data_IF_311824667776
#
_entry.id   IF_311824667776
#
_cell.length_a   1.000
_cell.length_b   1.000
_cell.length_c   1.000
_cell.angle_alpha   90.00
_cell.angle_beta   90.00
_cell.angle_gamma   90.00
#
_symmetry.space_group_name_H-M   'P 1'
#
loop_
_entity.id
_entity.type
_entity.pdbx_description
1 polymer ?
#
# COMPACT_ATOMS: atom_id res chain seq x y z
N UNK A 1 4.90 1.05 24.51
CA UNK A 1 5.54 0.75 23.32
C UNK A 1 6.23 2.13 23.25
N UNK A 2 7.94 2.01 22.98
CA UNK A 2 8.82 2.42 22.78
C UNK A 2 8.54 3.29 21.05
N UNK A 3 8.31 1.88 20.30
CA UNK A 3 7.99 2.60 19.27
C UNK A 3 6.66 1.93 18.59
N UNK A 4 5.70 2.83 17.98
CA UNK A 4 4.39 2.77 16.98
C UNK A 4 5.09 2.70 15.56
N UNK A 5 4.19 1.42 15.24
CA UNK A 5 4.63 0.76 13.48
C UNK A 5 3.22 0.94 12.95
N UNK A 6 3.42 1.94 12.20
CA UNK A 6 1.65 1.94 11.20
C UNK A 6 1.82 1.72 9.90
N UNK A 7 0.80 0.69 9.57
CA UNK A 7 1.41 -0.03 7.85
C UNK A 7 0.22 0.85 6.79
N UNK A 8 1.06 1.39 6.45
CA UNK A 8 0.41 2.61 5.19
C UNK A 8 0.00 1.79 3.73
N UNK A 9 -0.96 1.80 3.14
CA UNK A 9 -1.51 1.17 2.29
C UNK A 9 -2.13 2.37 1.51
N UNK A 10 -1.40 2.35 0.08
CA UNK A 10 -1.60 3.23 -0.97
C UNK A 10 -2.61 2.18 -1.99
N UNK A 11 -3.91 2.43 -2.26
CA UNK A 11 -4.85 1.98 -3.23
C UNK A 11 -4.97 2.84 -4.75
N UNK A 12 -5.28 2.47 -5.91
CA UNK A 12 -5.29 2.84 -6.91
C UNK A 12 -6.82 2.53 -7.29
N UNK A 13 -7.91 2.63 -6.00
CA UNK A 13 -9.41 2.55 -6.21
C UNK A 13 -9.63 3.85 -5.82
N UNK A 14 -10.18 4.72 -7.15
CA UNK A 14 -11.23 5.81 -6.19
C UNK A 14 -12.23 6.00 -6.77
N UNK A 15 -13.08 6.73 -6.59
CA UNK A 15 -14.77 6.82 -6.76
C UNK A 15 -15.06 6.96 -8.63
N UNK A 16 -14.12 7.04 -9.01
CA UNK A 16 -14.45 7.22 -10.52
C UNK A 16 -14.70 5.93 -11.32
N UNK A 17 -13.41 5.08 -10.32
CA UNK A 17 -13.03 3.50 -11.12
C UNK A 17 -14.51 2.74 -10.42
N UNK A 18 -14.93 2.84 -9.72
CA UNK A 18 -15.97 2.49 -9.01
C UNK A 18 -17.20 2.67 -9.40
N UNK A 19 -17.29 3.86 -10.32
CA UNK A 19 -18.65 4.06 -10.56
C UNK A 19 -18.43 3.98 -12.14
N UNK A 20 -17.17 3.48 -12.58
CA UNK A 20 -17.08 3.20 -14.00
C UNK A 20 -16.94 1.63 -13.99
N UNK A 21 -17.59 0.93 -12.92
CA UNK A 21 -18.00 -0.64 -13.25
C UNK A 21 -16.76 -1.61 -12.74
N UNK A 22 -15.41 -1.19 -12.08
CA UNK A 22 -14.62 -1.84 -11.79
C UNK A 22 -15.27 -1.95 -9.87
N UNK A 23 -15.64 -3.73 -9.81
CA UNK A 23 -16.10 -4.09 -9.04
C UNK A 23 -14.96 -3.89 -7.82
N UNK A 24 -15.50 -3.98 -6.33
CA UNK A 24 -14.23 -3.36 -5.56
C UNK A 24 -13.46 -4.91 -4.85
N UNK A 25 -14.14 -5.73 -5.38
CA UNK A 25 -13.60 -7.44 -5.38
C UNK A 25 -12.72 -7.98 -6.59
N UNK A 26 -12.48 -6.98 -7.62
CA UNK A 26 -12.03 -6.99 -8.56
C UNK A 26 -10.76 -6.20 -8.70
N UNK A 27 -9.54 -6.61 -8.21
CA UNK A 27 -8.25 -6.39 -8.62
C UNK A 27 -8.04 -5.01 -7.34
N UNK A 28 -8.49 -5.44 -6.39
CA UNK A 28 -7.79 -4.81 -4.96
C UNK A 28 -6.31 -5.25 -5.34
N UNK A 29 -5.09 -3.94 -6.01
CA UNK A 29 -4.03 -4.27 -5.58
C UNK A 29 -3.52 -3.24 -4.58
N UNK A 30 -2.22 -3.53 -3.64
CA UNK A 30 -1.83 -2.75 -2.96
C UNK A 30 -0.90 -2.03 -3.43
N UNK A 31 -0.85 -1.13 -4.82
CA UNK A 31 0.47 -0.87 -4.84
C UNK A 31 1.58 -0.31 -4.43
N UNK A 32 1.66 0.70 -2.95
CA UNK A 32 2.38 0.82 -1.73
C UNK A 32 1.88 0.80 -1.04
N UNK A 33 3.24 -0.18 -0.30
CA UNK A 33 3.08 -0.65 1.13
C UNK A 33 4.16 -0.10 1.63
N UNK A 34 4.14 1.05 2.81
CA UNK A 34 5.24 1.24 3.64
C UNK A 34 5.22 1.03 4.98
N UNK A 35 5.76 0.85 5.72
CA UNK A 35 5.97 0.55 7.44
C UNK A 35 6.66 2.43 7.70
N UNK A 36 5.66 2.67 8.64
CA UNK A 36 6.40 3.82 9.61
C UNK A 36 6.16 3.47 10.72
N UNK A 37 7.56 3.38 11.21
CA UNK A 37 8.44 3.37 12.66
C UNK A 37 8.77 4.30 13.14
N UNK A 38 7.62 4.95 14.24
CA UNK A 38 7.73 6.12 15.07
C UNK A 38 8.31 5.79 16.23
N UNK A 39 9.29 6.40 16.49
CA UNK A 39 9.49 6.33 18.45
C UNK A 39 8.99 7.65 19.29
N UNK A 40 7.82 6.70 19.93
CA UNK A 40 6.69 7.46 20.80
C UNK A 40 7.12 8.32 21.64
N UNK A 41 8.44 9.17 22.00
CA UNK A 41 9.36 9.63 23.15
C UNK A 41 9.65 10.60 22.27
N UNK A 42 10.54 10.93 20.74
CA UNK A 42 11.12 11.50 20.04
C UNK A 42 10.26 11.85 18.70
N UNK A 43 9.35 11.38 18.64
CA UNK A 43 9.31 11.55 17.16
C UNK A 43 9.69 11.09 15.70
N UNK A 44 11.08 11.13 16.11
CA UNK A 44 11.93 9.95 14.75
C UNK A 44 11.12 8.82 14.08
N UNK A 45 10.84 9.19 13.24
CA UNK A 45 9.89 8.02 12.03
C UNK A 45 11.02 7.75 10.95
N UNK A 46 11.37 6.13 10.57
CA UNK A 46 11.81 5.41 9.78
C UNK A 46 10.47 5.77 9.11
N UNK A 47 10.45 5.20 7.77
CA UNK A 47 9.93 4.30 6.57
C UNK A 47 10.62 3.64 5.62
N UNK A 48 9.91 2.30 6.05
CA UNK A 48 10.41 1.12 5.21
C UNK A 48 9.23 1.02 4.61
N UNK A 49 9.54 0.90 2.56
CA UNK A 49 8.99 0.64 1.73
C UNK A 49 9.12 -0.95 1.80
N UNK A 50 7.85 -1.40 1.56
CA UNK A 50 7.94 -2.82 0.48
C UNK A 50 7.97 -2.56 -0.85
N UNK A 51 8.94 -3.19 -1.61
CA UNK A 51 8.77 -3.33 -3.18
C UNK A 51 7.30 -4.31 -3.54
N UNK A 52 6.27 -3.85 -4.37
CA UNK A 52 5.09 -4.33 -4.97
C UNK A 52 5.17 -5.86 -5.37
N UNK A 53 6.04 -6.14 -5.81
CA UNK A 53 6.85 -7.71 -7.00
C UNK A 53 7.40 -8.36 -6.12
N UNK A 54 7.81 -8.32 -4.43
CA UNK A 54 8.42 -9.10 -4.03
C UNK A 54 7.52 -10.54 -3.96
N UNK A 55 8.52 -11.38 -3.82
CA UNK A 55 7.96 -12.68 -4.24
C UNK A 55 8.71 -13.83 -2.83
N UNK A 56 7.73 -15.00 -3.04
CA UNK A 56 7.89 -15.51 -1.75
C UNK A 56 8.05 -14.82 0.02
N UNK A 57 7.09 -13.78 -0.02
CA UNK A 57 6.97 -12.93 1.12
C UNK A 57 6.83 -14.10 2.38
N UNK A 58 7.89 -14.16 3.04
CA UNK A 58 8.11 -14.99 4.11
C UNK A 58 6.58 -14.19 5.11
N UNK A 59 6.17 -14.95 6.48
CA UNK A 59 5.36 -14.55 7.85
C UNK A 59 6.04 -15.30 8.72
N UNK A 60 5.76 -14.60 9.88
CA UNK A 60 5.88 -14.81 11.33
C UNK A 60 5.70 -16.40 11.21
N UNK A 61 6.24 -16.86 11.89
CA UNK A 61 6.43 -18.62 12.68
C UNK A 61 4.93 -18.53 13.57
N UNK A 62 4.28 -19.57 13.00
CA UNK A 62 2.76 -19.79 14.20
C UNK A 62 1.70 -19.15 13.81
N UNK A 63 2.01 -17.98 12.50
CA UNK A 63 0.59 -16.87 12.23
C UNK A 63 -0.28 -17.80 11.27
N UNK A 64 -1.09 -17.77 11.15
CA UNK A 64 -2.14 -17.66 10.09
C UNK A 64 -1.52 -17.85 8.81
N UNK A 65 -1.12 -16.88 8.34
CA UNK A 65 -0.58 -17.34 6.58
C UNK A 65 0.53 -17.86 7.01
N UNK A 66 1.50 -18.02 7.82
CA UNK A 66 3.00 -19.03 8.38
C UNK A 66 2.17 -20.36 7.95
N UNK A 67 0.58 -20.81 8.23
CA UNK A 67 0.09 -21.94 8.26
C UNK A 67 -0.27 -22.29 6.76
N UNK A 68 -0.79 -21.65 6.66
CA UNK A 68 -0.90 -21.18 4.84
C UNK A 68 -0.58 -21.68 3.89
N UNK A 69 0.78 -20.45 3.96
CA UNK A 69 1.84 -20.64 2.98
C UNK A 69 3.76 -21.02 3.70
N UNK A 70 3.70 -22.16 4.25
CA UNK A 70 4.54 -22.41 4.89
C UNK A 70 6.25 -22.11 4.02
N UNK A 71 5.97 -21.84 3.00
CA UNK A 71 7.24 -21.85 2.48
C UNK A 71 7.25 -20.31 1.50
N UNK A 72 6.17 -19.60 2.31
CA UNK A 72 6.23 -17.89 1.75
C UNK A 72 4.59 -17.21 0.82
N UNK A 73 4.54 -17.06 0.49
CA UNK A 73 3.29 -16.37 -0.29
C UNK A 73 3.71 -17.12 -1.70
N UNK A 74 3.34 -18.01 -1.99
CA UNK A 74 3.80 -18.72 -3.22
C UNK A 74 2.75 -19.65 -3.83
N UNK A 75 2.29 -20.08 -5.08
CA UNK A 75 1.47 -21.26 -5.53
C UNK A 75 1.50 -21.35 -7.06
N UNK A 76 0.64 -21.60 -7.50
CA UNK A 76 0.83 -22.53 -9.04
C UNK A 76 0.36 -21.40 -9.65
N UNK A 77 0.43 -21.46 -11.14
CA UNK A 77 0.45 -20.05 -12.32
C UNK A 77 0.74 -19.08 -12.40
N UNK A 78 0.72 -17.99 -12.72
CA UNK A 78 1.70 -16.71 -13.02
C UNK A 78 2.17 -16.31 -11.97
N UNK A 79 3.43 -16.30 -11.83
CA UNK A 79 3.65 -15.66 -10.88
C UNK A 79 3.60 -14.22 -10.20
N UNK A 80 3.41 -13.44 -11.26
CA UNK A 80 2.39 -12.12 -10.91
C UNK A 80 1.56 -12.14 -9.68
N UNK A 81 0.62 -13.30 -9.67
CA UNK A 81 -0.30 -13.65 -9.17
C UNK A 81 -0.09 -14.01 -7.55
N UNK A 82 1.26 -14.02 -7.03
CA UNK A 82 2.10 -14.14 -6.32
C UNK A 82 2.83 -13.13 -5.28
N UNK A 83 2.51 -11.87 -6.09
CA UNK A 83 3.68 -11.01 -5.46
C UNK A 83 2.88 -9.94 -4.29
N UNK A 84 3.51 -9.28 -3.74
CA UNK A 84 3.15 -9.31 -2.31
C UNK A 84 1.68 -8.36 -2.46
N UNK A 85 1.71 -7.37 -3.56
CA UNK A 85 0.49 -6.80 -3.80
C UNK A 85 -0.85 -7.42 -4.01
N UNK A 86 -0.85 -8.66 -4.47
CA UNK A 86 -1.37 -9.61 -4.23
C UNK A 86 -2.02 -9.98 -3.52
N UNK A 87 -1.55 -10.34 -1.89
CA UNK A 87 -1.96 -11.07 -0.86
C UNK A 87 -3.25 -10.50 -0.48
N UNK A 88 -3.32 -9.11 -0.34
CA UNK A 88 -4.92 -8.79 0.26
C UNK A 88 -6.01 -9.16 -0.59
N UNK A 89 -5.70 -9.03 -2.07
CA UNK A 89 -7.20 -9.46 -2.54
C UNK A 89 -7.46 -11.03 -2.53
N UNK A 90 -5.91 -11.79 -2.69
CA UNK A 90 -6.08 -12.65 -2.87
C UNK A 90 -6.62 -13.47 -1.59
N UNK A 91 -6.52 -13.57 -0.49
CA UNK A 91 -6.17 -14.00 1.19
C UNK A 91 -8.45 -13.36 0.88
N UNK A 92 -8.73 -12.33 0.37
CA UNK A 92 -10.58 -11.73 0.75
C UNK A 92 -11.20 -12.91 -0.70
N UNK A 93 -10.29 -12.99 -1.67
CA UNK A 93 -10.99 -13.97 -2.84
C UNK A 93 -10.53 -15.55 -2.72
N UNK A 94 -9.78 -15.80 -2.51
CA UNK A 94 -9.15 -17.19 -2.44
C UNK A 94 -9.10 -17.88 -1.42
N UNK A 95 -9.00 -17.24 -0.05
CA UNK A 95 -8.81 -17.71 1.27
C UNK A 95 -9.54 -17.10 2.51
N UNK A 96 -11.25 -17.60 2.31
CA UNK A 96 -12.40 -17.06 2.75
C UNK A 96 -11.91 -17.80 4.26
N UNK A 97 -11.38 -18.35 4.40
CA UNK A 97 -11.08 -18.90 6.20
C UNK A 97 -10.33 -18.23 6.94
N UNK A 98 -9.62 -17.84 6.02
CA UNK A 98 -8.33 -16.63 6.89
C UNK A 98 -8.46 -15.42 7.88
N UNK A 99 -8.60 -15.19 8.95
CA UNK A 99 -8.84 -14.19 9.45
C UNK A 99 -10.42 -14.14 9.66
N UNK A 100 -11.20 -15.14 9.80
CA UNK A 100 -12.38 -15.01 9.73
C UNK A 100 -13.22 -14.51 10.85
N UNK A 101 -13.94 -13.20 10.73
CA UNK A 101 -14.69 -12.34 11.93
C UNK A 101 -14.00 -11.12 11.68
N UNK A 102 -13.08 -11.34 10.80
CA UNK A 102 -12.56 -9.63 10.61
C UNK A 102 -12.57 -8.90 9.48
N UNK A 103 -13.04 -7.63 9.65
CA UNK A 103 -13.55 -6.48 9.03
C UNK A 103 -12.46 -6.92 7.60
N UNK A 104 -11.60 -6.54 7.76
CA UNK A 104 -10.27 -6.37 6.60
C UNK A 104 -8.99 -7.56 6.91
N UNK A 105 -9.78 -8.66 6.21
CA UNK A 105 -9.11 -10.04 6.51
C UNK A 105 -7.60 -9.61 5.28
N UNK A 106 -7.58 -9.04 4.35
CA UNK A 106 -6.95 -8.59 3.33
C UNK A 106 -5.66 -7.42 4.40
N UNK A 107 -5.79 -6.78 5.04
CA UNK A 107 -5.10 -6.11 5.21
C UNK A 107 -4.54 -7.20 6.78
N UNK A 108 -5.01 -7.62 7.53
CA UNK A 108 -4.37 -8.63 8.56
C UNK A 108 -3.17 -9.64 8.03
N UNK A 109 -3.81 -10.25 6.54
CA UNK A 109 -2.46 -10.50 5.44
C UNK A 109 -1.34 -10.10 5.51
N UNK A 110 -1.52 -9.17 4.88
CA UNK A 110 -0.66 -7.96 4.80
C UNK A 110 0.62 -7.78 5.81
N UNK A 111 -0.72 -7.23 7.08
CA UNK A 111 0.08 -7.06 8.64
C UNK A 111 1.52 -8.02 8.62
N UNK A 112 0.76 -9.50 8.62
CA UNK A 112 1.92 -10.53 8.70
C UNK A 112 2.80 -10.81 7.85
N UNK A 113 2.65 -10.12 6.38
CA UNK A 113 3.48 -10.03 5.14
C UNK A 113 4.65 -9.21 5.61
N UNK A 114 4.36 -7.74 6.02
CA UNK A 114 4.89 -7.00 6.77
C UNK A 114 5.94 -7.16 7.97
N UNK A 115 5.11 -8.08 8.70
CA UNK A 115 6.02 -8.70 9.90
C UNK A 115 7.19 -9.33 9.70
N UNK A 116 6.30 -10.57 8.68
CA UNK A 116 7.70 -11.45 8.38
C UNK A 116 8.81 -11.13 7.72
N UNK A 117 8.85 -9.79 6.57
CA UNK A 117 9.53 -9.10 6.01
C UNK A 117 11.13 -8.35 6.89
N UNK A 118 10.29 -7.66 7.73
CA UNK A 118 11.02 -6.55 8.69
C UNK A 118 10.65 -7.42 9.90
N UNK A 119 10.56 -8.39 10.67
CA UNK A 119 10.85 -8.56 12.06
C UNK A 119 10.01 -7.37 13.01
N UNK A 120 9.44 -6.74 12.43
CA UNK A 120 8.35 -5.59 13.51
C UNK A 120 7.56 -5.68 13.59
N UNK A 121 6.65 -5.59 14.80
CA UNK A 121 5.31 -6.08 14.68
C UNK A 121 4.32 -5.06 14.43
N UNK A 122 3.14 -4.58 13.77
CA UNK A 122 2.59 -4.12 12.74
C UNK A 122 1.30 -3.78 13.98
N UNK A 123 1.16 -2.80 14.34
CA UNK A 123 0.22 -2.19 15.39
C UNK A 123 -1.39 -1.66 14.69
N UNK A 124 -0.73 -1.15 13.53
CA UNK A 124 -2.34 -0.55 13.27
C UNK A 124 -1.80 -0.36 11.72
N UNK A 125 -2.93 -0.08 10.56
CA UNK A 125 -2.37 0.16 9.19
C UNK A 125 -3.15 1.18 8.64
N UNK A 126 -2.98 2.03 7.80
CA UNK A 126 -3.77 3.33 7.33
C UNK A 126 -4.21 2.89 5.75
N UNK A 127 -5.19 2.91 5.56
CA UNK A 127 -5.49 2.13 3.94
C UNK A 127 -6.07 3.90 3.32
N UNK A 128 -5.14 4.49 2.07
CA UNK A 128 -5.00 5.58 1.43
C UNK A 128 -5.91 5.39 -0.17
N UNK A 129 -6.90 5.61 -0.31
CA UNK A 129 -6.79 5.69 -1.85
C UNK A 129 -6.82 7.67 -2.37
N UNK A 130 -6.31 7.29 -3.93
CA UNK A 130 -5.98 8.56 -4.07
C UNK A 130 -6.70 9.79 -4.11
N UNK A 131 -7.76 10.30 -3.70
CA UNK A 131 -8.88 10.73 -3.42
C UNK A 131 -9.00 11.39 -1.92
N UNK A 132 -8.30 10.06 -0.90
CA UNK A 132 -8.44 9.89 0.52
C UNK A 132 -6.56 10.74 0.91
N UNK A 133 -5.84 10.31 0.12
CA UNK A 133 -4.60 11.20 0.28
C UNK A 133 -4.89 12.91 -0.42
N UNK A 134 -5.44 12.81 -1.31
CA UNK A 134 -5.58 14.56 -1.90
C UNK A 134 -6.46 15.14 -0.58
N UNK A 135 -7.84 14.49 -0.07
CA UNK A 135 -8.33 15.50 0.98
C UNK A 135 -7.14 15.34 2.11
N UNK A 136 -6.40 14.74 2.53
CA UNK A 136 -5.49 14.66 3.54
C UNK A 136 -4.56 15.86 3.08
N UNK A 137 -3.89 15.81 2.15
CA UNK A 137 -2.59 17.13 1.80
C UNK A 137 -3.58 18.27 1.97
N UNK A 138 -4.60 18.21 1.42
CA UNK A 138 -5.36 19.80 1.46
C UNK A 138 -6.02 20.35 2.73
N UNK A 139 -6.30 18.68 3.77
CA UNK A 139 -6.43 19.55 5.22
C UNK A 139 -5.09 19.63 5.88
N UNK A 140 -4.34 19.50 5.45
CA UNK A 140 -2.91 19.79 5.91
C UNK A 140 -2.44 21.16 5.60
N UNK A 141 -3.10 21.99 4.29
CA UNK A 141 -2.79 23.32 3.64
C UNK A 141 -1.95 22.85 2.65
N UNK A 142 -1.36 21.46 2.26
CA UNK A 142 -0.40 21.33 1.10
C UNK A 142 0.29 20.87 1.45
N UNK A 143 1.75 20.38 0.25
CA UNK A 143 2.57 19.88 0.54
C UNK A 143 3.55 20.91 -0.12
N UNK A 144 4.62 20.93 0.58
CA UNK A 144 6.13 21.34 0.17
C UNK A 144 7.22 20.74 -0.59
N UNK A 145 7.40 20.62 -1.82
CA UNK A 145 8.53 19.28 -2.44
C UNK A 145 9.29 20.11 -3.17
N UNK A 146 10.86 19.79 -3.04
CA UNK A 146 11.73 20.01 -3.99
C UNK A 146 11.32 19.22 -5.51
N UNK A 147 11.09 19.96 -6.94
CA UNK A 147 10.82 19.24 -7.97
C UNK A 147 12.24 19.70 -8.75
N UNK A 148 12.99 18.54 -8.69
CA UNK A 148 14.51 18.54 -9.64
C UNK A 148 14.25 18.26 -11.10
N UNK A 149 13.12 17.28 -11.71
CA UNK A 149 12.72 17.81 -13.20
C UNK A 149 11.35 17.91 -13.12
N UNK A 150 11.48 18.59 -14.66
CA UNK A 150 10.18 18.74 -14.74
C UNK A 150 9.14 17.59 -15.25
N UNK A 151 7.90 17.73 -14.43
CA UNK A 151 6.84 16.65 -14.14
C UNK A 151 5.84 16.90 -15.21
N UNK A 152 5.45 16.15 -16.13
CA UNK A 152 3.99 16.37 -17.24
C UNK A 152 2.91 15.94 -16.34
N UNK A 153 1.96 17.33 -16.46
CA UNK A 153 0.64 17.14 -15.72
C UNK A 153 -0.49 16.67 -17.01
N UNK A 154 -1.78 16.02 -16.81
CA UNK A 154 -2.71 15.65 -17.43
C UNK A 154 -2.08 14.73 -18.36
N UNK A 155 -3.15 14.45 -19.59
CA UNK A 155 -2.71 13.66 -20.41
C UNK A 155 -3.93 12.09 -20.56
N UNK A 156 -3.81 11.31 -20.79
CA UNK A 156 -4.30 10.01 -21.42
C UNK A 156 -3.81 9.27 -22.14
N UNK A 157 -4.62 7.61 -21.97
CA UNK A 157 -3.80 6.68 -23.07
C UNK A 157 -3.91 7.17 -24.26
N UNK A 158 -4.68 7.30 -24.69
CA UNK A 158 -4.33 8.27 -25.76
C UNK A 158 -3.87 9.28 -26.36
N UNK A 159 -4.07 10.05 -25.83
CA UNK A 159 -3.04 11.55 -25.78
C UNK A 159 -2.11 11.50 -24.98
N UNK A 160 -1.12 11.00 -24.79
CA UNK A 160 0.19 11.29 -23.96
C UNK A 160 0.91 12.31 -23.80
N UNK A 161 0.13 13.35 -24.84
CA UNK A 161 0.68 14.94 -24.61
C UNK A 161 0.46 15.71 -23.26
N UNK A 162 1.43 15.89 -22.29
CA UNK A 162 1.50 16.49 -21.09
C UNK A 162 0.01 17.94 -21.25
N UNK A 163 -0.54 18.27 -20.62
CA UNK A 163 -1.68 19.15 -20.51
C UNK A 163 -1.19 20.55 -20.14
N UNK A 164 -0.24 20.22 -18.98
CA UNK A 164 0.39 21.23 -17.91
C UNK A 164 2.00 20.69 -17.34
N UNK A 165 3.00 21.69 -16.54
CA UNK A 165 3.83 20.82 -16.31
C UNK A 165 4.20 21.62 -14.80
N UNK A 166 4.41 20.83 -14.12
CA UNK A 166 5.31 21.16 -12.74
C UNK A 166 6.37 21.72 -13.06
N UNK A 167 7.13 22.74 -12.78
CA UNK A 167 8.62 23.59 -13.04
C UNK A 167 9.01 23.32 -12.50
N UNK A 168 10.33 23.12 -12.51
CA UNK A 168 11.68 22.54 -11.83
C UNK A 168 11.76 23.90 -10.33
N UNK A 169 11.81 23.26 -9.34
CA UNK A 169 11.81 24.33 -8.13
C UNK A 169 11.90 23.97 -6.95
N UNK A 170 12.64 24.07 -5.78
CA UNK A 170 12.96 24.18 -4.58
C UNK A 170 11.47 25.01 -3.73
N UNK A 171 11.23 24.24 -2.86
CA UNK A 171 10.13 24.52 -2.18
C UNK A 171 8.96 24.48 -2.50
N UNK A 172 8.29 24.03 -4.20
CA UNK A 172 7.10 24.22 -4.48
C UNK A 172 6.27 23.72 -3.70
N UNK A 173 5.12 24.58 -3.30
CA UNK A 173 4.06 24.17 -2.91
C UNK A 173 3.17 23.95 -3.63
N UNK A 174 2.69 22.51 -3.20
CA UNK A 174 1.64 21.84 -4.04
C UNK A 174 -0.15 21.91 -3.18
N UNK A 175 -1.31 22.04 -3.99
CA UNK A 175 -2.44 21.58 -3.16
C UNK A 175 -3.48 21.27 -4.10
#
# INVERSE_FOLDING_TARGET
LRRLNIMLIGSDLDEGRIASGVKESSGFRTDTVMLASVDTTTGATTLIQIPRNLQYTPFPEGSEMAKEFPDGFRGEGDPAEWHFNAIWERTDRDYPHLFEGQTYRGAEALKQGVEGITGLPVHYFLLLNIDGLRNLIDAMGGVTVNINERLPMGGNSENRRAKDWLEVGANQHLN
#
